data_IF_210933462299
#
_entry.id   IF_210933462299
#
_cell.length_a   1.000
_cell.length_b   1.000
_cell.length_c   1.000
_cell.angle_alpha   90.00
_cell.angle_beta   90.00
_cell.angle_gamma   90.00
#
_symmetry.space_group_name_H-M   'P 1'
#
loop_
_entity.id
_entity.type
_entity.pdbx_description
1 polymer ?
#
# COMPACT_ATOMS: atom_id res chain seq x y z
N UNK A 1 -14.44 8.18 6.01
CA UNK A 1 -14.45 6.71 6.57
C UNK A 1 -13.29 6.01 7.27
N UNK A 2 -13.64 5.36 8.39
CA UNK A 2 -11.99 5.13 9.70
C UNK A 2 -11.98 3.77 9.80
N UNK A 3 -12.71 3.10 8.45
CA UNK A 3 -12.50 1.46 8.66
C UNK A 3 -11.65 1.20 7.89
N UNK A 4 -10.73 0.35 9.02
CA UNK A 4 -9.25 0.54 8.65
C UNK A 4 -8.77 -0.99 7.35
N UNK A 5 -9.97 -1.81 6.95
CA UNK A 5 -10.10 -2.78 6.12
C UNK A 5 -10.01 -1.88 4.81
N UNK A 6 -10.87 -0.99 4.77
CA UNK A 6 -11.14 -0.45 3.25
C UNK A 6 -9.86 0.70 2.93
N UNK A 7 -9.20 0.93 4.37
CA UNK A 7 -8.01 1.90 4.35
C UNK A 7 -6.53 0.82 3.48
N UNK A 8 -6.47 -0.66 3.65
CA UNK A 8 -5.87 -1.32 3.83
C UNK A 8 -5.75 -2.17 2.13
N UNK A 9 -7.39 -1.86 2.12
CA UNK A 9 -7.46 -2.24 0.20
C UNK A 9 -6.88 -1.59 -0.62
N UNK A 10 -7.42 -0.07 -0.26
CA UNK A 10 -6.72 1.15 -0.72
C UNK A 10 -5.32 0.74 -0.98
N UNK A 11 -4.81 0.82 -0.04
CA UNK A 11 -3.25 0.55 -0.10
C UNK A 11 -2.91 -0.51 -0.94
N UNK A 12 -3.03 -1.73 -0.92
CA UNK A 12 -2.50 -2.55 -1.76
C UNK A 12 -3.10 -2.47 -3.42
N UNK A 13 -3.86 -1.58 -3.88
CA UNK A 13 -4.53 -1.44 -4.90
C UNK A 13 -3.32 -0.61 -5.11
N UNK A 14 -2.86 0.96 -4.69
CA UNK A 14 -1.96 1.87 -4.92
C UNK A 14 -0.32 0.80 -5.23
N UNK A 15 -0.32 -0.25 -4.22
CA UNK A 15 1.00 -0.78 -4.05
C UNK A 15 1.13 -1.70 -5.34
N UNK A 16 -0.06 -2.11 -5.59
CA UNK A 16 0.28 -3.04 -7.38
C UNK A 16 0.25 -2.53 -8.16
N UNK A 17 -0.35 -1.31 -8.18
CA UNK A 17 0.09 0.12 -9.07
C UNK A 17 1.11 0.21 -9.57
N UNK A 18 1.84 0.68 -8.33
CA UNK A 18 2.97 0.89 -8.28
C UNK A 18 4.27 -0.02 -8.89
N UNK A 19 3.96 -1.56 -8.46
CA UNK A 19 4.47 -2.44 -8.49
C UNK A 19 4.49 -2.58 -10.31
N UNK A 20 3.19 -2.41 -10.93
CA UNK A 20 3.12 -2.38 -12.44
C UNK A 20 3.67 -1.75 -13.73
N UNK A 21 3.47 -0.55 -12.58
CA UNK A 21 4.31 0.90 -13.41
C UNK A 21 5.72 0.52 -13.51
N UNK A 22 6.51 -0.35 -12.21
CA UNK A 22 8.08 -0.60 -11.70
C UNK A 22 8.59 -1.27 -12.81
N UNK A 23 6.84 -2.75 -12.95
CA UNK A 23 7.27 -3.82 -13.76
C UNK A 23 7.55 -3.51 -15.81
N UNK A 24 7.27 -2.27 -15.73
CA UNK A 24 6.90 -1.59 -17.48
C UNK A 24 8.20 -0.64 -17.33
N UNK A 25 8.38 -0.06 -16.54
CA UNK A 25 9.71 0.58 -16.43
C UNK A 25 11.18 0.00 -16.35
N UNK A 26 11.10 -1.00 -15.82
CA UNK A 26 12.17 -2.27 -15.91
C UNK A 26 12.38 -2.58 -16.81
N UNK A 27 13.59 -2.10 -17.57
CA UNK A 27 14.51 -2.62 -19.05
C UNK A 27 15.67 -3.49 -18.46
N UNK A 28 15.71 -4.30 -19.25
CA UNK A 28 17.33 -4.93 -18.61
C UNK A 28 18.28 -4.19 -18.89
N UNK A 29 19.10 -3.85 -18.83
CA UNK A 29 20.52 -3.59 -19.17
C UNK A 29 20.68 -4.02 -20.35
N UNK A 30 21.21 -3.60 -21.98
CA UNK A 30 21.63 -4.10 -23.04
C UNK A 30 21.03 -3.57 -24.22
N UNK A 31 19.33 -2.96 -23.97
CA UNK A 31 18.20 -2.35 -25.15
C UNK A 31 18.59 -0.81 -24.94
N UNK A 32 19.88 -0.43 -26.18
CA UNK A 32 20.20 0.48 -26.51
C UNK A 32 18.82 1.64 -27.84
N UNK A 33 17.80 1.89 -26.88
CA UNK A 33 16.91 2.96 -27.43
C UNK A 33 16.86 4.10 -26.68
N UNK A 34 17.14 5.05 -27.56
CA UNK A 34 17.17 6.51 -26.84
C UNK A 34 15.86 6.80 -25.82
N UNK A 35 15.23 6.27 -25.07
CA UNK A 35 13.94 6.14 -24.26
C UNK A 35 14.55 6.59 -23.46
N UNK A 36 15.71 6.69 -22.55
CA UNK A 36 16.21 6.66 -21.18
C UNK A 36 15.21 7.47 -20.28
N UNK A 37 14.70 8.60 -20.35
CA UNK A 37 14.40 9.81 -20.18
C UNK A 37 13.30 9.35 -19.22
N UNK A 38 12.56 9.00 -20.32
CA UNK A 38 10.71 8.41 -19.96
C UNK A 38 11.02 7.23 -19.28
N UNK A 39 11.61 6.45 -18.77
CA UNK A 39 11.79 5.14 -18.12
C UNK A 39 12.41 5.16 -16.92
N UNK A 40 13.42 6.25 -16.66
CA UNK A 40 13.94 6.95 -15.56
C UNK A 40 12.42 7.57 -14.77
N UNK A 41 11.63 8.75 -15.15
CA UNK A 41 10.57 8.92 -14.80
C UNK A 41 9.47 8.27 -14.04
N UNK A 42 9.26 7.06 -15.17
CA UNK A 42 8.69 5.98 -14.60
C UNK A 42 8.60 5.37 -13.52
N UNK A 43 9.73 4.47 -13.60
CA UNK A 43 10.59 4.08 -11.84
C UNK A 43 10.65 4.89 -11.13
N UNK A 44 10.68 6.42 -11.08
CA UNK A 44 10.62 7.64 -9.73
C UNK A 44 9.21 7.47 -9.52
N UNK A 45 8.00 7.61 -10.00
CA UNK A 45 7.35 7.56 -10.16
C UNK A 45 6.43 5.84 -9.13
N UNK A 46 6.97 4.93 -9.96
CA UNK A 46 6.69 3.84 -9.27
C UNK A 46 7.37 3.66 -8.14
N UNK A 47 8.72 3.48 -7.89
CA UNK A 47 9.23 4.06 -6.43
C UNK A 47 8.59 4.78 -5.48
N UNK A 48 7.66 6.08 -5.99
CA UNK A 48 6.80 7.04 -5.35
C UNK A 48 5.64 6.32 -4.59
N UNK A 49 4.34 5.77 -5.63
CA UNK A 49 4.19 4.77 -5.16
C UNK A 49 4.12 3.75 -3.92
N UNK A 50 5.24 3.13 -4.48
CA UNK A 50 5.64 1.94 -4.12
C UNK A 50 5.51 2.56 -2.35
N UNK A 51 6.53 3.53 -1.96
CA UNK A 51 7.13 3.61 -0.59
C UNK A 51 5.61 4.89 0.00
N UNK A 52 4.87 5.67 -0.89
CA UNK A 52 3.58 6.05 -0.34
C UNK A 52 2.67 5.26 -0.23
N UNK A 53 2.24 4.34 -0.78
CA UNK A 53 1.45 2.96 -0.41
C UNK A 53 2.01 2.62 0.56
N UNK A 54 2.74 2.36 1.46
CA UNK A 54 3.71 1.83 2.25
C UNK A 54 3.55 3.18 3.63
N UNK A 55 3.67 3.98 3.31
CA UNK A 55 3.45 4.83 4.29
C UNK A 55 1.84 5.29 4.76
N UNK A 56 1.09 4.96 3.13
CA UNK A 56 -0.56 5.18 3.47
C UNK A 56 -1.14 4.16 4.41
N UNK A 57 -0.59 2.61 4.20
CA UNK A 57 -0.95 2.08 5.22
C UNK A 57 -0.79 1.73 6.54
N UNK A 58 1.11 2.19 6.90
CA UNK A 58 1.12 2.71 8.06
C UNK A 58 0.74 3.64 8.83
N UNK A 59 -0.08 4.52 8.54
CA UNK A 59 -0.50 5.98 8.86
C UNK A 59 -2.14 5.11 9.12
N UNK A 60 -2.39 4.66 8.14
CA UNK A 60 -4.09 4.47 7.66
C UNK A 60 -4.94 3.26 8.33
N UNK A 61 -3.71 2.08 8.57
CA UNK A 61 -4.50 0.41 8.61
C UNK A 61 -4.33 0.80 10.12
N UNK A 62 -4.90 1.64 11.26
CA UNK A 62 -4.53 1.37 12.67
C UNK A 62 -6.08 1.22 13.34
N UNK A 63 -6.13 0.66 14.55
CA UNK A 63 -7.44 0.25 15.14
C UNK A 63 -8.10 1.55 15.37
N UNK A 64 -9.23 1.75 15.26
CA UNK A 64 -10.18 2.61 15.38
C UNK A 64 -10.22 3.06 16.82
N UNK A 65 -10.42 2.15 17.91
CA UNK A 65 -10.18 1.84 19.20
C UNK A 65 -8.90 2.20 20.01
N UNK A 66 -7.66 1.57 19.87
CA UNK A 66 -6.60 1.84 20.12
C UNK A 66 -5.73 2.64 20.05
N UNK A 67 -5.69 2.94 18.50
CA UNK A 67 -4.92 3.82 17.63
C UNK A 67 -3.68 2.73 16.96
N UNK A 68 -3.22 1.53 17.68
CA UNK A 68 -2.31 0.40 17.50
C UNK A 68 -2.01 0.28 15.58
N UNK A 69 -0.88 0.04 15.09
CA UNK A 69 -0.84 -0.53 13.82
C UNK A 69 -1.47 -1.90 14.04
N UNK A 70 -2.37 -2.61 12.69
CA UNK A 70 -3.04 -3.67 12.56
C UNK A 70 -2.10 -4.23 11.76
N UNK A 71 -1.81 -5.82 11.59
CA UNK A 71 -1.02 -6.58 10.60
C UNK A 71 -1.10 -6.37 9.65
N UNK A 72 -0.37 -5.52 8.37
CA UNK A 72 -0.55 -5.48 7.29
C UNK A 72 -0.72 -7.17 6.55
N UNK A 73 -0.83 -8.16 7.07
CA UNK A 73 -0.94 -9.29 6.86
C UNK A 73 -2.06 -9.25 5.72
N UNK A 74 -2.21 -10.30 4.72
CA UNK A 74 -3.46 -10.44 3.55
C UNK A 74 -4.80 -10.93 4.04
N UNK A 75 -4.83 -11.16 5.51
CA UNK A 75 -5.99 -11.96 5.96
C UNK A 75 -6.68 -10.65 6.32
N UNK A 76 -8.15 -11.23 6.85
CA UNK A 76 -9.02 -10.67 7.14
C UNK A 76 -9.05 -10.55 9.00
N UNK A 77 -8.70 -9.60 9.24
CA UNK A 77 -8.53 -9.17 11.03
C UNK A 77 -9.74 -8.38 11.21
N UNK A 78 -10.54 -9.11 11.78
CA UNK A 78 -11.70 -8.68 12.60
C UNK A 78 -11.52 -8.24 13.73
N UNK A 79 -10.92 -8.89 14.73
CA UNK A 79 -10.42 -8.51 16.15
C UNK A 79 -9.33 -7.83 16.27
N UNK A 80 -9.11 -6.70 16.77
CA UNK A 80 -7.42 -6.65 17.17
C UNK A 80 -6.89 -7.13 18.05
N UNK A 81 -5.53 -7.52 17.97
CA UNK A 81 -4.76 -8.38 18.69
C UNK A 81 -4.30 -7.31 19.99
N UNK A 82 -4.22 -6.11 19.93
CA UNK A 82 -3.93 -5.55 20.96
C UNK A 82 -4.83 -5.00 21.50
N UNK A 83 -6.18 -4.98 21.40
CA UNK A 83 -7.64 -4.04 22.03
C UNK A 83 -8.45 -5.33 22.28
N UNK A 84 -8.26 -6.31 21.67
CA UNK A 84 -9.51 -7.39 21.87
C UNK A 84 -10.89 -6.60 20.97
N UNK A 85 -11.30 -5.46 20.53
CA UNK A 85 -12.29 -4.74 19.90
C UNK A 85 -12.06 -5.38 18.45
N UNK A 86 -13.19 -5.48 18.30
CA UNK A 86 -13.63 -5.45 16.37
C UNK A 86 -13.02 -4.29 15.32
N UNK A 87 -12.95 -4.47 14.81
CA UNK A 87 -11.75 -3.55 13.66
C UNK A 87 -12.89 -2.83 13.02
N UNK A 88 -14.27 -3.39 13.10
CA UNK A 88 -15.08 -2.82 12.17
C UNK A 88 -15.70 -1.39 13.02
N UNK A 89 -16.00 -0.23 13.04
CA UNK A 89 -16.12 0.80 13.48
C UNK A 89 -17.86 0.47 13.84
N UNK A 90 -18.31 -0.67 12.87
CA UNK A 90 -20.25 -0.57 13.06
C UNK A 90 -20.52 -1.65 13.81
N UNK A 91 -19.40 -2.45 14.20
CA UNK A 91 -19.83 -3.57 15.07
C UNK A 91 -20.17 -2.84 16.62
N UNK A 92 -21.34 -2.86 16.63
CA UNK A 92 -22.06 -2.49 17.60
C UNK A 92 -22.17 -3.84 19.09
#
# INVERSE_FOLDING_TARGET
>A
MNNPKINRLIGYIILFIGFFLFYKGFKPVGVSDNIADADFILLALAIGFLIGSMVWMIKKVRCPHCNKLLHLKLYNIDVCPHCGKSTDPDEK
#
